data_IF_249783662348
#
_entry.id   IF_249783662348
#
_cell.length_a   1.000
_cell.length_b   1.000
_cell.length_c   1.000
_cell.angle_alpha   90.00
_cell.angle_beta   90.00
_cell.angle_gamma   90.00
#
_symmetry.space_group_name_H-M   'P 1'
#
loop_
_entity.id
_entity.type
_entity.pdbx_description
1 polymer ?
#
# COMPACT_ATOMS: atom_id res chain seq x y z
N UNK A 1 -16.99 -16.95 -18.24
CA UNK A 1 -16.58 -15.94 -17.49
C UNK A 1 -15.94 -15.99 -16.51
N UNK A 2 -14.68 -16.11 -16.70
CA UNK A 2 -13.52 -16.07 -15.50
C UNK A 2 -13.96 -14.84 -14.91
N UNK A 3 -14.16 -15.16 -13.56
CA UNK A 3 -14.56 -14.18 -12.46
C UNK A 3 -12.98 -13.78 -11.87
N UNK A 4 -12.49 -12.29 -11.81
CA UNK A 4 -11.40 -12.06 -11.58
C UNK A 4 -11.39 -12.16 -10.28
N UNK A 5 -9.65 -12.74 -9.33
CA UNK A 5 -9.67 -13.10 -8.23
C UNK A 5 -9.04 -11.96 -7.61
N UNK A 6 -9.03 -11.61 -6.47
CA UNK A 6 -8.97 -11.06 -5.20
C UNK A 6 -7.27 -10.77 -5.72
N UNK A 7 -6.27 -11.90 -6.38
CA UNK A 7 -5.18 -11.79 -6.98
C UNK A 7 -4.85 -10.97 -7.96
N UNK A 8 -5.89 -11.62 -9.31
CA UNK A 8 -5.75 -10.26 -10.53
C UNK A 8 -5.97 -8.96 -10.16
N UNK A 9 -7.21 -8.79 -9.43
CA UNK A 9 -6.86 -7.29 -9.17
C UNK A 9 -6.41 -6.74 -8.39
N UNK A 10 -5.76 -7.22 -7.52
CA UNK A 10 -4.34 -6.80 -6.97
C UNK A 10 -3.03 -6.75 -7.71
N UNK A 11 -2.80 -7.79 -8.57
CA UNK A 11 -1.93 -7.57 -9.77
C UNK A 11 -2.28 -6.23 -10.21
N UNK A 12 -3.45 -5.71 -10.74
CA UNK A 12 -3.46 -5.00 -11.52
C UNK A 12 -3.75 -3.47 -11.10
N UNK A 13 -4.08 -3.47 -9.88
CA UNK A 13 -3.49 -2.41 -9.04
C UNK A 13 -2.33 -1.95 -8.94
N UNK A 14 -1.33 -3.24 -8.55
CA UNK A 14 -0.11 -3.42 -8.19
C UNK A 14 0.79 -2.46 -9.33
N UNK A 15 0.63 -2.85 -10.63
CA UNK A 15 0.74 -2.83 -12.12
C UNK A 15 0.32 -1.06 -12.10
N UNK A 16 -0.81 -0.28 -12.34
CA UNK A 16 -1.07 0.74 -11.96
C UNK A 16 0.16 1.65 -11.44
N UNK A 17 -0.44 0.82 -10.05
CA UNK A 17 0.36 1.69 -9.21
C UNK A 17 2.02 1.98 -9.10
N UNK A 18 2.35 1.36 -10.06
CA UNK A 18 4.03 0.57 -10.24
C UNK A 18 4.28 2.06 -11.55
N UNK A 19 3.51 2.34 -12.52
CA UNK A 19 3.20 3.01 -13.33
C UNK A 19 3.22 4.96 -13.10
N UNK A 20 1.96 4.65 -11.75
CA UNK A 20 1.85 6.55 -11.38
C UNK A 20 3.49 6.32 -10.71
N UNK A 21 3.54 5.63 -9.90
CA UNK A 21 5.59 5.60 -9.18
C UNK A 21 6.26 6.01 -10.02
N UNK A 22 6.17 5.77 -11.70
CA UNK A 22 7.32 6.22 -12.61
C UNK A 22 7.28 7.23 -12.69
N UNK A 23 5.95 7.69 -13.03
CA UNK A 23 5.70 9.36 -13.50
C UNK A 23 5.76 9.96 -12.45
N UNK A 24 5.87 9.89 -11.35
CA UNK A 24 6.29 10.64 -9.69
C UNK A 24 4.91 11.03 -9.69
N UNK A 25 3.82 10.32 -10.49
CA UNK A 25 2.10 10.56 -9.65
C UNK A 25 1.98 10.06 -8.71
N UNK A 26 2.78 9.27 -7.75
CA UNK A 26 2.44 8.85 -6.19
C UNK A 26 1.71 9.29 -5.28
N UNK A 27 1.73 10.54 -5.51
CA UNK A 27 1.38 11.87 -4.34
C UNK A 27 -0.44 12.44 -4.58
N UNK A 28 -0.46 12.05 -6.32
CA UNK A 28 -1.92 12.26 -6.51
C UNK A 28 -2.92 11.54 -6.27
N UNK A 29 -4.28 12.43 -5.59
CA UNK A 29 -5.39 11.92 -4.93
C UNK A 29 -6.24 11.32 -5.98
N UNK A 30 -6.18 11.81 -6.88
CA UNK A 30 -7.04 11.22 -8.15
C UNK A 30 -6.46 9.78 -8.57
N UNK A 31 -4.90 9.67 -9.10
CA UNK A 31 -4.56 8.65 -9.21
C UNK A 31 -4.43 7.59 -7.93
N UNK A 32 -4.67 7.97 -7.06
CA UNK A 32 -5.10 7.37 -5.52
C UNK A 32 -6.21 6.60 -5.85
N UNK A 33 -7.47 7.39 -5.76
CA UNK A 33 -8.11 7.30 -6.03
C UNK A 33 -9.37 6.21 -7.40
N UNK A 34 -8.47 6.68 -8.50
CA UNK A 34 -8.57 5.89 -9.59
C UNK A 34 -8.40 4.75 -9.34
N UNK A 35 -7.21 4.07 -8.66
CA UNK A 35 -6.67 2.68 -8.17
C UNK A 35 -7.13 1.36 -7.30
N UNK A 36 -7.50 2.81 -5.70
CA UNK A 36 -8.60 2.19 -4.78
C UNK A 36 -9.90 1.55 -5.14
N UNK A 37 -10.56 1.79 -6.14
CA UNK A 37 -11.49 0.63 -6.05
C UNK A 37 -11.17 -0.81 -6.30
N UNK A 38 -9.77 -1.50 -7.24
CA UNK A 38 -9.67 -1.83 -7.53
C UNK A 38 -8.98 -2.92 -6.47
N UNK A 39 -8.26 -2.24 -5.37
CA UNK A 39 -8.20 -2.89 -4.20
C UNK A 39 -9.35 -3.00 -3.08
N UNK A 40 -10.39 -2.32 -2.92
CA UNK A 40 -11.39 -3.18 -2.25
C UNK A 40 -12.17 -3.64 -2.77
N UNK A 41 -12.11 -3.85 -4.33
CA UNK A 41 -12.54 -5.04 -4.90
C UNK A 41 -12.37 -6.42 -4.54
N UNK A 42 -10.68 -6.20 -4.62
CA UNK A 42 -10.13 -7.54 -3.77
C UNK A 42 -10.31 -8.04 -2.38
N UNK A 43 -10.22 -6.96 -1.57
CA UNK A 43 -10.47 -7.16 -0.25
C UNK A 43 -12.24 -7.45 -0.14
N UNK A 44 -13.08 -7.18 -1.05
CA UNK A 44 -14.30 -7.79 -0.85
C UNK A 44 -14.54 -9.22 -0.99
N UNK A 45 -13.58 -9.83 -2.27
CA UNK A 45 -13.97 -10.99 -2.07
C UNK A 45 -12.72 -11.96 -1.65
N UNK A 46 -12.06 -11.27 -0.64
CA UNK A 46 -10.90 -12.37 0.06
C UNK A 46 -10.39 -10.94 0.42
N UNK A 47 -11.48 -10.54 2.17
CA UNK A 47 -11.17 -9.63 3.64
C UNK A 47 -9.75 -9.08 3.92
N UNK A 48 -9.04 -10.33 3.79
CA UNK A 48 -7.29 -10.73 4.65
C UNK A 48 -6.39 -10.80 3.64
N UNK A 49 -6.38 -10.10 2.57
CA UNK A 49 -5.79 -10.44 1.06
C UNK A 49 -4.73 -9.07 1.70
N UNK A 50 -3.72 -9.96 2.14
CA UNK A 50 -2.68 -9.05 3.07
C UNK A 50 -1.35 -8.03 1.97
N UNK A 51 -1.52 -8.15 0.98
CA UNK A 51 -1.10 -7.64 -0.81
C UNK A 51 -1.81 -6.56 -0.90
N UNK A 52 -3.25 -6.59 -1.00
CA UNK A 52 -4.13 -5.24 -1.13
C UNK A 52 -4.42 -4.61 0.51
N UNK A 53 -4.48 -4.76 1.68
CA UNK A 53 -4.24 -4.25 2.36
C UNK A 53 -2.93 -3.51 2.78
N UNK A 54 -2.10 -4.03 2.45
CA UNK A 54 -0.54 -3.31 2.16
C UNK A 54 -0.46 -1.96 1.67
N UNK A 55 -0.88 -2.40 -0.01
CA UNK A 55 -0.95 -1.40 -1.13
C UNK A 55 -1.74 -0.13 -0.48
N UNK A 56 -2.79 -0.49 -0.50
CA UNK A 56 -3.85 0.02 0.27
C UNK A 56 -3.39 1.01 0.88
N UNK A 57 -2.80 1.04 1.87
CA UNK A 57 -2.38 1.27 3.37
C UNK A 57 -1.55 2.54 2.72
N UNK A 58 0.00 1.86 2.02
CA UNK A 58 1.03 2.87 1.05
C UNK A 58 0.70 3.82 0.55
N UNK A 59 -1.04 3.47 -0.52
CA UNK A 59 -1.44 4.92 -1.29
C UNK A 59 -2.22 6.20 -0.71
N UNK A 60 -2.78 5.41 0.18
CA UNK A 60 -3.12 6.31 1.40
C UNK A 60 -2.11 7.20 2.16
N UNK A 61 -1.13 6.72 2.37
CA UNK A 61 -0.11 7.05 3.47
C UNK A 61 0.72 8.27 2.29
N UNK A 62 0.82 8.35 0.98
CA UNK A 62 1.52 8.77 0.51
C UNK A 62 0.58 10.22 0.15
N UNK A 63 -0.49 10.30 -0.04
CA UNK A 63 -1.73 11.11 -0.15
C UNK A 63 -1.73 12.20 1.20
N UNK A 64 -1.48 11.03 2.39
CA UNK A 64 -1.40 12.14 3.37
C UNK A 64 -2.73 11.89 4.66
N UNK A 65 -4.08 10.81 3.68
CA UNK A 65 -4.67 10.26 4.37
C UNK A 65 -4.02 9.34 5.44
N UNK A 66 -3.28 9.80 6.69
CA UNK A 66 -2.67 8.87 7.77
C UNK A 66 -3.79 7.80 9.05
N UNK A 67 -4.76 8.25 9.04
CA UNK A 67 -5.90 7.82 9.90
C UNK A 67 -6.69 6.74 9.36
N UNK A 68 -6.73 6.58 8.12
CA UNK A 68 -7.29 5.50 7.03
C UNK A 68 -6.34 4.70 6.92
N UNK A 69 -4.85 5.57 6.69
CA UNK A 69 -3.89 4.18 5.93
C UNK A 69 -3.41 3.76 7.66
N UNK A 70 -3.65 3.85 8.85
CA UNK A 70 -3.65 3.44 10.00
C UNK A 70 -4.58 2.20 10.17
N UNK A 71 -5.80 1.77 9.95
CA UNK A 71 -6.71 1.19 10.33
C UNK A 71 -6.04 -0.51 9.55
N UNK A 72 -5.25 0.14 7.91
CA UNK A 72 -5.23 -1.28 7.47
C UNK A 72 -3.76 -1.61 7.69
N UNK A 73 -2.97 -0.38 8.10
CA UNK A 73 -1.98 -1.13 9.38
C UNK A 73 -1.94 -1.91 10.28
N UNK A 74 -2.52 -1.61 10.80
CA UNK A 74 -3.19 -2.36 12.47
C UNK A 74 -3.57 -3.47 12.11
N UNK A 75 -4.25 -3.59 11.24
CA UNK A 75 -4.99 -5.27 10.34
C UNK A 75 -4.07 -5.80 9.78
N UNK A 76 -3.18 -5.57 8.93
CA UNK A 76 -1.79 -6.00 8.79
C UNK A 76 -0.96 -6.74 9.91
N UNK A 77 -0.78 -5.94 10.93
CA UNK A 77 -0.28 -6.27 12.01
C UNK A 77 -0.58 -7.67 12.89
N UNK A 78 -2.16 -7.40 12.59
CA UNK A 78 -2.84 -8.43 13.50
C UNK A 78 -3.18 -9.95 12.72
N UNK A 79 -3.14 -9.69 11.59
CA UNK A 79 -3.59 -10.61 10.77
C UNK A 79 -1.80 -11.78 10.16
N UNK A 80 -0.79 -10.57 10.59
CA UNK A 80 0.94 -11.15 10.28
C UNK A 80 1.50 -10.47 11.37
N UNK A 81 1.50 -10.94 12.27
CA UNK A 81 2.19 -10.52 13.73
C UNK A 81 3.81 -10.71 13.72
N UNK A 82 4.20 -11.76 12.62
CA UNK A 82 5.94 -11.94 12.86
C UNK A 82 5.98 -11.38 11.28
N UNK A 83 5.40 -10.55 10.51
CA UNK A 83 6.15 -9.79 9.87
C UNK A 83 6.78 -8.18 9.67
N UNK A 84 7.76 -7.90 9.73
CA UNK A 84 8.94 -7.23 10.73
C UNK A 84 8.86 -5.63 9.53
N UNK A 85 7.95 -5.95 8.06
CA UNK A 85 7.56 -4.66 7.64
C UNK A 85 6.71 -4.33 8.00
N UNK A 86 4.91 -4.91 8.59
CA UNK A 86 3.62 -4.23 8.84
C UNK A 86 4.14 -3.51 10.33
N UNK A 87 5.16 -4.19 11.16
CA UNK A 87 5.73 -3.49 12.44
C UNK A 87 6.21 -2.38 12.11
N UNK A 88 7.29 -2.13 10.96
CA UNK A 88 8.11 -0.72 11.02
C UNK A 88 6.80 -0.01 10.02
N UNK A 89 5.78 -0.18 9.60
CA UNK A 89 4.75 0.43 8.75
C UNK A 89 3.63 1.32 9.92
N UNK A 90 3.57 0.25 10.90
CA UNK A 90 2.32 0.71 11.89
C UNK A 90 3.54 1.82 13.40
N UNK A 91 4.86 1.76 13.17
CA UNK A 91 5.51 2.51 14.22
C UNK A 91 5.65 3.62 13.39
N UNK A 92 5.54 3.65 12.19
CA UNK A 92 5.94 4.92 11.56
C UNK A 92 4.68 5.89 11.66
N UNK A 93 3.12 5.23 11.53
CA UNK A 93 2.06 5.76 11.54
C UNK A 93 1.55 6.60 12.74
N UNK A 94 1.88 5.60 13.78
CA UNK A 94 1.67 6.33 15.44
C UNK A 94 2.41 6.92 15.95
N UNK A 95 3.77 7.11 15.08
CA UNK A 95 4.70 7.92 15.59
C UNK A 95 4.01 9.60 16.22
N UNK A 96 4.52 10.57 16.80
CA UNK A 96 4.83 11.75 17.29
C UNK A 96 4.41 12.51 15.81
N UNK A 97 3.35 13.49 15.67
CA UNK A 97 3.08 14.30 14.83
C UNK A 97 5.01 14.57 13.56
N UNK A 98 5.42 15.18 14.55
CA UNK A 98 6.76 15.51 13.67
C UNK A 98 7.67 14.42 13.03
N UNK A 99 7.55 13.34 14.28
CA UNK A 99 8.18 12.73 13.66
C UNK A 99 7.63 11.45 12.53
N UNK A 100 6.41 11.35 12.26
CA UNK A 100 5.64 11.05 11.47
C UNK A 100 5.75 11.29 10.39
N UNK A 101 6.08 12.35 10.07
CA UNK A 101 5.88 12.45 8.31
C UNK A 101 7.54 12.29 7.79
N UNK A 102 8.22 12.00 8.82
CA UNK A 102 9.94 12.29 8.19
C UNK A 102 9.66 9.97 8.22
N UNK A 103 9.51 10.03 9.04
CA UNK A 103 9.33 8.32 9.03
C UNK A 103 8.73 7.80 7.56
N UNK A 104 7.02 8.37 7.66
CA UNK A 104 6.25 7.81 6.82
C UNK A 104 7.21 7.90 5.43
N UNK A 105 7.76 8.89 4.96
CA UNK A 105 8.61 9.96 3.83
C UNK A 105 9.84 8.74 3.75
N UNK A 106 10.59 8.28 4.59
CA UNK A 106 11.43 7.27 4.46
C UNK A 106 10.97 5.86 3.85
N UNK A 107 9.89 5.51 4.61
CA UNK A 107 9.47 3.98 4.44
C UNK A 107 8.80 4.13 3.00
N UNK A 108 8.36 5.11 2.72
CA UNK A 108 7.34 5.25 1.27
C UNK A 108 8.49 4.84 -0.09
N UNK A 109 9.59 5.94 0.19
CA UNK A 109 10.92 5.85 -0.65
C UNK A 109 11.54 4.47 -0.60
N UNK A 110 11.56 3.78 0.36
CA UNK A 110 12.26 2.30 0.50
C UNK A 110 11.19 1.98 -0.54
N UNK A 111 9.78 1.78 -0.01
CA UNK A 111 9.40 0.91 -0.99
C UNK A 111 8.80 0.75 -2.63
N UNK A 112 9.23 2.35 -2.68
CA UNK A 112 9.33 2.44 -4.12
C UNK A 112 10.16 2.42 -4.32
N UNK A 113 11.13 2.21 -3.63
CA UNK A 113 12.49 1.58 -4.88
C UNK A 113 12.67 0.14 -4.89
N UNK A 114 11.61 -0.47 -3.53
CA UNK A 114 11.89 -2.08 -4.16
C UNK A 114 10.55 -2.66 -5.05
N UNK A 115 9.73 -1.70 -4.99
CA UNK A 115 9.05 -1.98 -5.90
C UNK A 115 9.03 -1.61 -7.48
N UNK A 116 10.05 -0.41 -8.26
CA UNK A 116 10.91 -0.17 -9.47
C UNK A 116 11.77 -1.11 -9.23
N UNK A 117 12.76 -1.20 -8.03
CA UNK A 117 14.24 -1.80 -8.13
C UNK A 117 14.15 -3.56 -8.39
N UNK A 118 12.75 -3.97 -8.74
CA UNK A 118 12.48 -5.80 -8.61
C UNK A 118 12.33 -5.34 -10.15
N UNK A 119 13.04 -5.26 -11.21
CA UNK A 119 13.38 -5.69 -12.34
C UNK A 119 13.27 -7.68 -12.19
N UNK A 120 12.72 -8.28 -12.61
CA UNK A 120 12.62 -9.72 -12.51
C UNK A 120 14.16 -10.80 -12.25
N UNK A 121 14.21 -11.13 -10.76
CA UNK A 121 14.63 -12.14 -10.41
C UNK A 121 15.05 -13.11 -11.94
N UNK A 122 15.74 -12.70 -13.11
CA UNK A 122 16.30 -13.79 -13.83
C UNK A 122 16.42 -15.28 -13.39
#
# INVERSE_FOLDING_TARGET
>A
MEYATATDLYAQANQQWREAIELDLHSSEDIVYAIMPLLAQSLSLEPDYLPSLDLLSDMLMEIGAYDEALEFAERLHDLAPDETDYDHKLAALVGEENHRRRLIRAYLRQKRQRLIGNPHHH
#
